data_IF_321047385616
#
_entry.id   IF_321047385616
#
_cell.length_a   1.000
_cell.length_b   1.000
_cell.length_c   1.000
_cell.angle_alpha   90.00
_cell.angle_beta   90.00
_cell.angle_gamma   90.00
#
_symmetry.space_group_name_H-M   'P 1'
#
loop_
_entity.id
_entity.type
_entity.pdbx_description
1 polymer ?
#
# COMPACT_ATOMS: atom_id res chain seq x y z
N UNK A 1 -5.85 -5.90 51.26
CA UNK A 1 -5.68 -5.20 50.29
C UNK A 1 -4.89 -5.19 48.56
N UNK A 2 -3.41 -5.27 49.62
CA UNK A 2 -2.47 -5.18 48.18
C UNK A 2 -2.65 -6.44 47.00
N UNK A 3 -2.85 -7.77 47.55
CA UNK A 3 -3.01 -8.86 46.81
C UNK A 3 -4.05 -8.73 45.93
N UNK A 4 -5.36 -8.00 46.38
CA UNK A 4 -6.29 -7.78 45.04
C UNK A 4 -5.86 -7.03 44.14
N UNK A 5 -5.19 -5.66 44.51
CA UNK A 5 -4.44 -4.79 43.80
C UNK A 5 -3.26 -5.11 42.84
N UNK A 6 -2.83 -6.63 43.36
CA UNK A 6 -1.96 -6.86 42.38
C UNK A 6 -2.40 -8.13 41.37
N UNK A 7 -3.60 -8.51 41.72
CA UNK A 7 -4.24 -9.16 40.45
C UNK A 7 -5.48 -8.41 39.91
N UNK A 8 -5.84 -7.09 40.25
CA UNK A 8 -6.35 -6.46 39.02
C UNK A 8 -5.39 -5.79 38.43
N UNK A 9 -3.98 -5.31 38.48
CA UNK A 9 -3.01 -4.85 37.71
C UNK A 9 -2.94 -6.18 36.76
N UNK A 10 -2.36 -7.31 37.03
CA UNK A 10 -1.75 -8.18 36.37
C UNK A 10 -3.19 -8.47 35.42
N UNK A 11 -4.35 -8.92 35.74
CA UNK A 11 -5.34 -8.57 34.92
C UNK A 11 -5.92 -7.25 33.50
N UNK A 12 -5.12 -6.11 34.23
CA UNK A 12 -5.15 -4.63 33.08
C UNK A 12 -3.74 -5.11 32.38
N UNK A 13 -2.75 -5.31 32.72
CA UNK A 13 -1.67 -6.14 31.84
C UNK A 13 -1.82 -6.80 30.51
N UNK A 14 -2.82 -7.74 31.30
CA UNK A 14 -2.93 -8.88 29.93
C UNK A 14 -3.72 -8.57 29.24
N UNK A 15 -5.11 -7.59 29.59
CA UNK A 15 -6.03 -6.98 28.46
C UNK A 15 -5.40 -6.22 27.96
N UNK A 16 -4.23 -5.51 28.05
CA UNK A 16 -3.81 -4.36 27.21
C UNK A 16 -2.62 -4.89 26.11
N UNK A 17 -1.73 -6.39 26.82
CA UNK A 17 -1.08 -6.69 25.38
C UNK A 17 -1.78 -7.72 24.70
N UNK A 18 -3.58 -7.94 24.85
CA UNK A 18 -3.96 -8.94 24.02
C UNK A 18 -4.50 -7.79 22.67
N UNK A 19 -5.00 -6.41 23.64
CA UNK A 19 -5.27 -5.10 22.35
C UNK A 19 -4.16 -4.57 21.87
N UNK A 20 -3.07 -4.62 22.25
CA UNK A 20 -2.06 -4.41 21.70
C UNK A 20 -1.65 -5.42 20.19
N UNK A 21 -1.76 -6.57 20.71
CA UNK A 21 -1.68 -7.84 19.70
C UNK A 21 -2.79 -7.77 18.54
N UNK A 22 -3.94 -8.09 19.08
CA UNK A 22 -5.11 -6.99 17.91
C UNK A 22 -4.92 -6.32 16.52
N UNK A 23 -4.37 -5.16 17.79
CA UNK A 23 -4.14 -3.85 16.83
C UNK A 23 -3.51 -4.28 16.01
N UNK A 24 -1.61 -4.42 16.40
CA UNK A 24 -0.52 -4.80 15.63
C UNK A 24 -1.18 -5.93 14.58
N UNK A 25 -1.47 -6.90 14.86
CA UNK A 25 -2.20 -7.84 13.54
C UNK A 25 -3.15 -6.95 12.73
N UNK A 26 -4.16 -6.44 13.28
CA UNK A 26 -4.72 -5.57 11.96
C UNK A 26 -4.07 -4.43 11.54
N UNK A 27 -2.51 -3.69 11.80
CA UNK A 27 -1.97 -2.75 11.02
C UNK A 27 -1.30 -3.79 9.74
N UNK A 28 -0.77 -5.09 10.47
CA UNK A 28 -0.15 -5.33 9.71
C UNK A 28 -0.91 -6.33 8.53
N UNK A 29 -2.47 -5.64 8.41
CA UNK A 29 -2.67 -6.38 6.93
C UNK A 29 -3.11 -5.10 6.20
N UNK A 30 -2.72 -3.83 6.79
CA UNK A 30 -2.84 -2.60 6.12
C UNK A 30 -1.50 -1.72 5.79
N UNK A 31 -0.55 -2.51 5.48
CA UNK A 31 0.66 -1.46 5.10
C UNK A 31 0.25 -0.56 4.00
N UNK A 32 0.56 0.96 4.27
CA UNK A 32 0.11 1.48 2.96
C UNK A 32 1.40 2.15 2.53
N UNK A 33 1.32 2.08 1.26
CA UNK A 33 2.77 2.22 0.29
C UNK A 33 3.81 0.65 -0.03
N UNK A 34 4.41 1.00 -0.94
CA UNK A 34 5.11 -0.02 -1.02
C UNK A 34 6.05 -0.31 -0.49
N UNK A 35 7.13 -1.41 0.16
CA UNK A 35 8.37 -1.33 0.98
C UNK A 35 8.80 -0.69 0.17
N UNK A 36 10.10 0.29 0.85
CA UNK A 36 11.43 0.80 0.45
C UNK A 36 12.47 -0.16 -0.36
N UNK A 37 12.47 -1.17 -0.20
CA UNK A 37 13.43 -2.41 -0.46
C UNK A 37 13.00 -2.82 -2.12
N UNK A 38 11.42 -2.61 -2.67
CA UNK A 38 11.49 -2.38 -3.78
C UNK A 38 11.21 -0.80 -4.51
N UNK A 39 11.95 0.45 -3.95
CA UNK A 39 12.03 1.52 -4.85
C UNK A 39 13.63 1.32 -5.66
N UNK A 40 13.19 1.96 -7.18
CA UNK A 40 13.50 2.00 -8.26
C UNK A 40 12.85 1.74 -9.60
N UNK A 41 13.39 1.32 -10.87
CA UNK A 41 12.65 1.52 -12.06
C UNK A 41 12.64 0.09 -12.19
N UNK A 42 11.25 -0.21 -12.59
CA UNK A 42 11.11 -1.87 -12.83
C UNK A 42 9.89 -1.43 -14.57
N UNK A 43 10.46 -2.18 -15.04
CA UNK A 43 10.03 -2.51 -16.58
C UNK A 43 8.88 -3.48 -16.41
N UNK A 44 7.53 -2.92 -16.74
CA UNK A 44 6.55 -4.24 -17.00
C UNK A 44 7.13 -5.33 -18.26
N UNK A 45 7.57 -6.08 -17.63
CA UNK A 45 8.17 -7.34 -18.86
C UNK A 45 6.85 -7.68 -19.30
N UNK A 46 7.02 -7.95 -20.41
CA UNK A 46 5.65 -8.61 -21.57
C UNK A 46 5.47 -10.10 -21.23
N UNK A 47 4.87 -10.21 -20.61
CA UNK A 47 4.58 -12.24 -20.71
C UNK A 47 4.69 -12.55 -21.53
N UNK A 48 5.30 -13.57 -22.24
CA UNK A 48 5.54 -14.28 -23.24
C UNK A 48 5.01 -14.48 -23.91
N UNK A 49 3.61 -14.60 -23.60
CA UNK A 49 2.04 -14.84 -24.40
C UNK A 49 1.61 -13.29 -24.97
N UNK A 50 2.25 -12.76 -25.75
CA UNK A 50 2.06 -11.54 -26.46
C UNK A 50 0.91 -11.86 -27.61
N UNK A 51 0.26 -10.95 -26.74
CA UNK A 51 -1.24 -10.39 -27.42
C UNK A 51 -1.68 -9.04 -27.30
N UNK A 52 -1.12 -8.84 -25.66
CA UNK A 52 -1.71 -7.72 -24.86
C UNK A 52 -0.13 -6.17 -25.10
N UNK A 53 0.04 -5.55 -26.43
CA UNK A 53 0.79 -4.46 -27.44
C UNK A 53 0.48 -3.99 -26.27
N UNK A 54 -0.60 -3.55 -25.45
CA UNK A 54 -0.95 -2.02 -24.69
C UNK A 54 0.46 -1.57 -23.29
N UNK A 55 0.95 -2.95 -22.75
CA UNK A 55 2.10 -2.57 -22.45
C UNK A 55 3.07 -2.33 -22.72
N UNK A 56 3.74 -2.34 -23.82
CA UNK A 56 4.85 -2.21 -24.84
C UNK A 56 5.57 -0.27 -24.36
N UNK A 57 6.94 -0.85 -23.62
CA UNK A 57 7.82 0.19 -23.20
C UNK A 57 7.06 0.87 -21.54
N UNK A 58 6.11 0.45 -21.24
CA UNK A 58 5.42 0.42 -19.79
C UNK A 58 6.27 0.59 -18.59
N UNK A 59 6.61 1.27 -17.65
CA UNK A 59 7.30 1.18 -16.07
C UNK A 59 6.53 1.74 -14.89
N UNK A 60 7.37 1.31 -14.24
CA UNK A 60 6.80 1.76 -12.70
C UNK A 60 8.44 2.07 -12.01
N UNK A 61 8.30 3.45 -11.61
CA UNK A 61 9.09 3.85 -10.74
C UNK A 61 8.50 3.69 -8.90
N UNK A 62 9.07 3.39 -8.50
CA UNK A 62 8.80 3.32 -7.03
C UNK A 62 9.63 4.13 -6.15
N UNK A 63 9.51 4.65 -5.43
CA UNK A 63 9.66 5.97 -4.26
C UNK A 63 10.11 5.37 -2.84
N UNK A 64 11.13 5.93 -2.83
CA UNK A 64 11.10 5.53 -0.98
C UNK A 64 10.81 5.85 0.03
N UNK A 65 9.00 6.86 -0.52
CA UNK A 65 8.37 7.19 0.60
C UNK A 65 7.09 6.33 0.33
N UNK A 66 7.13 5.51 -0.31
CA UNK A 66 6.80 3.94 -1.01
C UNK A 66 5.22 4.30 -2.26
N UNK A 67 5.26 5.74 -1.96
CA UNK A 67 4.37 5.79 -3.36
C UNK A 67 5.49 5.75 -4.76
N UNK A 68 4.42 5.77 -5.98
CA UNK A 68 4.64 5.07 -7.25
C UNK A 68 4.13 5.73 -8.91
N UNK A 69 4.59 6.20 -9.54
CA UNK A 69 4.36 6.60 -10.63
C UNK A 69 4.25 5.57 -11.54
N UNK A 70 3.59 4.99 -12.28
CA UNK A 70 3.35 4.20 -13.35
C UNK A 70 3.47 5.04 -14.93
N UNK A 71 3.80 4.28 -15.92
CA UNK A 71 3.96 5.32 -17.29
C UNK A 71 3.37 4.09 -17.75
N UNK A 72 2.30 4.07 -18.63
CA UNK A 72 2.01 3.70 -19.67
C UNK A 72 2.23 3.71 -20.94
N UNK A 73 3.06 2.80 -21.10
CA UNK A 73 2.97 3.29 -23.01
C UNK A 73 2.11 3.22 -23.86
N UNK A 74 0.94 2.70 -24.22
CA UNK A 74 0.03 2.81 -24.97
C UNK A 74 -0.67 4.04 -25.20
N UNK A 75 -0.48 4.62 -24.10
CA UNK A 75 -1.36 6.10 -24.06
C UNK A 75 -0.61 7.47 -23.10
N UNK A 76 0.98 7.33 -23.82
CA UNK A 76 2.23 8.14 -22.88
C UNK A 76 1.55 8.84 -21.63
N UNK A 77 1.33 7.91 -21.10
CA UNK A 77 0.46 8.59 -19.43
C UNK A 77 1.11 8.43 -18.76
N UNK A 78 1.13 9.02 -17.26
CA UNK A 78 1.95 8.64 -16.07
C UNK A 78 0.69 8.73 -15.10
N UNK A 79 0.46 7.52 -14.18
CA UNK A 79 -0.27 7.75 -13.13
C UNK A 79 0.46 7.66 -12.30
N UNK A 80 0.09 8.69 -11.27
CA UNK A 80 0.50 8.96 -9.77
C UNK A 80 -0.32 8.12 -8.56
N UNK A 81 0.57 7.74 -7.57
CA UNK A 81 -0.60 6.67 -6.64
C UNK A 81 0.74 7.34 -5.54
N UNK A 82 0.18 8.10 -4.17
CA UNK A 82 0.59 8.58 -3.45
C UNK A 82 0.90 6.92 -2.66
N UNK A 83 1.81 7.02 -1.56
CA UNK A 83 1.83 6.11 -0.66
C UNK A 83 0.74 5.36 -0.29
N UNK A 84 -0.31 6.73 0.35
CA UNK A 84 -1.81 6.70 1.23
C UNK A 84 -2.90 5.97 0.25
N UNK A 85 -2.62 5.97 -0.99
CA UNK A 85 -3.27 4.87 -1.90
C UNK A 85 -3.16 3.73 -2.76
N UNK A 86 -1.73 2.88 -1.74
CA UNK A 86 -1.36 1.66 -2.21
C UNK A 86 -1.34 0.94 -1.05
N UNK A 87 -2.45 -0.41 -1.29
CA UNK A 87 -3.00 -0.97 -0.52
C UNK A 87 -1.71 -2.54 -0.44
N UNK A 88 -0.91 -2.80 0.51
CA UNK A 88 -0.35 -4.05 0.61
C UNK A 88 -1.77 -5.11 0.78
N UNK A 89 -1.93 -6.01 -0.01
CA UNK A 89 -2.71 -7.53 0.77
C UNK A 89 -1.74 -8.56 0.28
N UNK A 90 -1.08 -9.22 1.44
CA UNK A 90 -0.48 -10.37 1.41
C UNK A 90 0.89 -10.08 1.00
N UNK A 91 1.24 -10.81 -0.35
CA UNK A 91 2.40 -10.36 -0.40
C UNK A 91 2.36 -9.33 -2.30
N UNK A 92 1.37 -8.90 -2.69
CA UNK A 92 1.15 -8.06 -3.60
C UNK A 92 0.49 -6.66 -2.91
N UNK A 93 1.25 -5.75 -3.94
CA UNK A 93 0.43 -4.37 -3.78
C UNK A 93 -0.63 -4.07 -4.91
N UNK A 94 -2.03 -2.94 -4.22
CA UNK A 94 -2.45 -3.17 -5.16
C UNK A 94 -2.72 -1.44 -5.11
N UNK A 95 -2.97 -1.07 -6.29
CA UNK A 95 -3.50 0.65 -6.30
C UNK A 95 -4.82 0.79 -7.53
N UNK A 96 -5.52 1.91 -7.17
CA UNK A 96 -6.60 1.85 -8.28
C UNK A 96 -6.67 3.06 -8.98
N UNK A 97 -7.02 2.94 -10.13
CA UNK A 97 -7.33 4.73 -10.99
C UNK A 97 -8.33 4.46 -11.08
N UNK A 98 -9.37 5.61 -11.31
CA UNK A 98 -10.38 5.67 -11.38
C UNK A 98 -10.42 7.11 -12.95
N UNK A 99 -10.30 7.04 -14.13
CA UNK A 99 -10.25 8.11 -15.15
C UNK A 99 -11.63 9.21 -14.45
N UNK A 100 -12.57 8.41 -13.52
CA UNK A 100 -13.81 10.13 -12.96
C UNK A 100 -13.52 10.75 -12.35
N UNK A 101 -11.79 10.95 -11.60
CA UNK A 101 -11.21 11.10 -10.26
C UNK A 101 -10.95 12.72 -10.17
N UNK A 102 -10.97 13.28 -11.79
CA UNK A 102 -10.07 13.85 -12.40
C UNK A 102 -10.95 15.89 -12.29
N UNK A 103 -11.44 15.42 -11.57
CA UNK A 103 -13.15 16.76 -12.47
C UNK A 103 -12.64 17.35 -10.55
N UNK A 104 -12.43 17.56 -10.26
CA UNK A 104 -12.50 18.11 -8.53
C UNK A 104 -11.48 18.95 -8.47
N UNK A 105 -11.18 19.63 -9.21
CA UNK A 105 -10.00 20.73 -8.66
C UNK A 105 -10.04 21.99 -10.03
N UNK A 106 -11.61 22.02 -9.70
CA UNK A 106 -12.61 23.72 -9.74
C UNK A 106 -13.25 24.07 -8.99
N UNK A 107 -12.88 23.80 -7.51
CA UNK A 107 -14.07 24.57 -6.64
C UNK A 107 -13.19 25.73 -6.49
N UNK A 108 -13.85 27.20 -7.12
CA UNK A 108 -13.07 28.26 -6.80
C UNK A 108 -14.28 29.05 -5.90
#
# INVERSE_FOLDING_TARGET
MLKRLLVSSLLLISLFTISCKNLKDTIEENIIGIDKTYAGIWNVDETPNVSDVNFLGSYIIIKEDGSMDFYFGKVHKTFNFSSGQILKVKNDYIAVYNEMDYNNSNIT
#
